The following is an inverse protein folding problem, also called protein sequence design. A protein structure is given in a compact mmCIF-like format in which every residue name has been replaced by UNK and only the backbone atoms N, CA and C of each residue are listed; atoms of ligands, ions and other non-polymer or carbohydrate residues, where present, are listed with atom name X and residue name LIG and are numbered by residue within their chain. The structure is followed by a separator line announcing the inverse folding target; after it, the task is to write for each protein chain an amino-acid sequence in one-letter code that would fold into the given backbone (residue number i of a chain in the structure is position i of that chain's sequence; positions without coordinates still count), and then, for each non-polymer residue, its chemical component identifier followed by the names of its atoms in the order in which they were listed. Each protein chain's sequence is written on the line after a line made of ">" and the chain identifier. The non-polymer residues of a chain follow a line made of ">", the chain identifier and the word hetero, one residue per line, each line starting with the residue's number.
data_IF_805254584562
#
_entry.id   IF_805254584562
#
_cell.length_a   1.000
_cell.length_b   1.000
_cell.length_c   1.000
_cell.angle_alpha   90.00
_cell.angle_beta   90.00
_cell.angle_gamma   90.00
#
_symmetry.space_group_name_H-M   'P 1'
#
loop_
_entity.id
_entity.type
_entity.pdbx_description
1 polymer ?
#
# COMPACT_ATOMS: atom_id res chain seq x y z
N UNK A 1 -8.95 98.23 9.81
CA UNK A 1 -8.78 98.14 10.57
C UNK A 1 -7.48 97.76 10.92
N UNK A 2 -6.40 98.69 11.75
CA UNK A 2 -4.78 97.87 11.81
C UNK A 2 -5.09 98.91 13.34
N UNK A 3 -4.87 97.99 14.13
CA UNK A 3 -4.38 98.43 15.45
C UNK A 3 -5.70 97.29 16.39
N UNK A 4 -4.71 96.80 17.24
CA UNK A 4 -5.61 95.98 18.62
C UNK A 4 -7.00 96.29 18.46
N UNK A 5 -8.25 95.72 18.20
CA UNK A 5 -9.41 95.41 18.40
C UNK A 5 -9.82 94.59 19.49
N UNK A 6 -10.18 94.53 20.54
CA UNK A 6 -10.61 93.86 21.45
C UNK A 6 -12.00 93.54 21.09
N UNK A 7 -12.89 92.68 20.48
CA UNK A 7 -13.96 92.52 20.73
C UNK A 7 -14.49 91.36 22.01
N UNK A 8 -14.89 92.01 23.06
CA UNK A 8 -15.50 91.66 23.86
C UNK A 8 -16.87 91.14 23.86
N UNK A 9 -17.35 90.66 23.40
CA UNK A 9 -19.00 90.25 23.07
C UNK A 9 -18.80 89.44 21.42
N UNK A 10 -19.94 89.01 21.40
CA UNK A 10 -20.80 88.10 20.04
C UNK A 10 -19.96 88.73 18.67
N UNK A 11 -18.68 88.86 18.24
CA UNK A 11 -18.77 89.40 16.95
C UNK A 11 -19.28 88.11 15.76
N UNK A 12 -20.72 88.71 14.94
CA UNK A 12 -21.01 88.27 13.38
C UNK A 12 -20.46 88.80 12.04
N UNK A 13 -19.48 88.36 12.19
CA UNK A 13 -18.81 88.51 11.10
C UNK A 13 -19.44 87.62 9.23
N UNK A 14 -19.69 88.51 8.57
CA UNK A 14 -20.89 87.84 7.58
C UNK A 14 -19.73 88.00 6.36
N UNK A 15 -18.66 87.10 6.32
CA UNK A 15 -17.73 87.40 5.12
C UNK A 15 -16.24 86.67 5.76
N UNK A 16 -15.35 86.53 4.57
CA UNK A 16 -13.83 86.08 5.14
C UNK A 16 -13.24 86.93 6.38
N UNK A 17 -12.69 86.62 7.53
CA UNK A 17 -12.26 87.14 8.22
C UNK A 17 -10.84 86.44 8.63
N UNK A 18 -9.85 86.94 8.84
CA UNK A 18 -8.41 86.69 9.83
C UNK A 18 -8.51 87.08 11.28
N UNK A 19 -8.25 86.31 11.94
CA UNK A 19 -8.46 86.72 13.52
C UNK A 19 -6.62 86.11 14.13
N UNK A 20 -6.32 86.84 14.73
CA UNK A 20 -5.26 86.06 15.36
C UNK A 20 -5.07 85.74 16.64
N UNK A 21 -6.30 85.49 17.15
CA UNK A 21 -6.93 85.44 18.71
C UNK A 21 -8.03 84.08 18.38
N UNK A 22 -7.93 83.70 19.95
CA UNK A 22 -9.42 82.96 19.67
C UNK A 22 -10.74 83.49 19.34
N UNK A 23 -11.60 82.96 18.25
CA UNK A 23 -12.75 83.22 17.99
C UNK A 23 -14.19 82.33 17.77
N UNK A 24 -14.98 82.73 17.68
CA UNK A 24 -16.84 82.21 17.25
C UNK A 24 -16.76 82.71 15.86
N UNK A 25 -16.89 82.49 14.84
CA UNK A 25 -17.48 82.79 13.66
C UNK A 25 -18.36 81.59 12.86
N UNK A 26 -19.20 82.61 12.55
CA UNK A 26 -20.24 82.46 11.67
C UNK A 26 -19.84 82.44 10.18
N UNK A 27 -18.69 81.60 9.48
CA UNK A 27 -18.90 82.20 8.22
C UNK A 27 -17.37 81.02 7.68
N UNK A 28 -16.86 81.50 6.43
CA UNK A 28 -15.37 81.43 6.61
C UNK A 28 -14.77 81.90 6.99
N UNK A 29 -13.28 82.04 7.42
CA UNK A 29 -12.52 82.00 8.48
C UNK A 29 -11.37 81.23 8.48
N UNK A 30 -9.74 82.16 8.79
CA UNK A 30 -8.83 81.67 8.68
C UNK A 30 -8.39 82.48 10.03
N UNK A 31 -8.32 81.50 11.02
CA UNK A 31 -7.50 81.72 12.78
C UNK A 31 -6.48 80.86 12.82
N UNK A 32 -5.59 81.63 13.42
CA UNK A 32 -4.21 81.47 13.93
C UNK A 32 -4.65 80.98 15.62
N UNK A 33 -5.59 81.30 16.04
CA UNK A 33 -5.45 80.62 17.87
C UNK A 33 -6.85 79.44 17.76
N UNK A 34 -7.67 79.22 18.98
CA UNK A 34 -8.24 78.19 19.16
C UNK A 34 -9.67 78.92 18.60
N UNK A 35 -10.92 77.89 17.57
CA UNK A 35 -12.06 78.31 17.08
C UNK A 35 -12.75 77.56 16.74
N UNK A 36 -14.27 77.95 17.20
CA UNK A 36 -15.46 77.22 16.61
C UNK A 36 -16.06 77.95 15.57
N UNK A 37 -15.67 77.21 14.53
CA UNK A 37 -16.06 77.38 12.95
C UNK A 37 -17.09 77.00 12.07
N UNK A 38 -18.18 77.24 11.98
CA UNK A 38 -19.41 76.40 11.26
C UNK A 38 -19.64 76.66 9.67
N UNK A 39 -18.72 77.41 9.22
CA UNK A 39 -18.30 77.28 7.71
C UNK A 39 -16.95 76.57 7.22
N UNK A 40 -16.33 76.98 6.07
CA UNK A 40 -15.30 76.14 5.94
C UNK A 40 -14.18 77.14 6.50
N UNK A 41 -12.39 76.53 7.20
CA UNK A 41 -11.78 77.46 7.53
C UNK A 41 -10.60 76.65 7.24
N UNK A 42 -9.51 77.81 7.60
CA UNK A 42 -8.39 77.09 7.91
C UNK A 42 -7.45 77.11 9.06
N UNK A 43 -7.55 76.45 9.88
CA UNK A 43 -7.07 76.71 11.39
C UNK A 43 -6.31 75.86 11.90
N UNK A 44 -4.50 77.23 12.30
CA UNK A 44 -3.55 76.79 13.02
C UNK A 44 -3.59 76.40 14.43
N UNK A 45 -4.73 76.57 15.30
CA UNK A 45 -4.54 76.03 16.71
C UNK A 45 -6.09 74.88 16.71
N UNK A 46 -6.04 74.37 18.03
CA UNK A 46 -7.15 73.38 17.98
C UNK A 46 -8.46 74.31 18.09
N UNK A 47 -9.05 72.95 17.00
CA UNK A 47 -10.76 73.59 16.26
C UNK A 47 -11.42 72.64 16.20
N UNK A 48 -13.08 73.36 16.87
CA UNK A 48 -14.03 72.32 16.39
C UNK A 48 -14.66 73.20 15.11
N UNK A 49 -14.69 72.02 14.01
CA UNK A 49 -15.45 72.82 12.64
C UNK A 49 -16.51 71.71 12.03
N UNK A 50 -17.68 72.33 11.88
CA UNK A 50 -18.89 71.47 11.21
C UNK A 50 -18.92 71.82 10.07
N UNK A 51 -17.80 72.08 9.21
CA UNK A 51 -17.71 72.87 7.67
C UNK A 51 -16.84 71.31 7.16
N UNK A 52 -16.14 72.06 5.85
CA UNK A 52 -15.23 71.03 5.49
C UNK A 52 -13.47 72.06 5.64
N UNK A 53 -12.77 71.48 6.40
CA UNK A 53 -11.53 72.71 6.84
C UNK A 53 -10.10 71.80 6.60
N UNK A 54 -9.09 72.44 6.55
CA UNK A 54 -7.52 71.97 6.60
C UNK A 54 -7.03 72.92 7.91
N UNK A 55 -6.51 71.95 8.76
CA UNK A 55 -5.93 72.06 10.20
C UNK A 55 -4.66 71.60 10.01
N UNK A 56 -3.79 72.20 10.60
CA UNK A 56 -2.11 71.92 10.90
C UNK A 56 -1.97 71.41 12.68
N UNK A 57 -2.95 71.12 13.06
CA UNK A 57 -2.70 70.73 14.43
C UNK A 57 -4.32 70.17 14.73
N UNK A 58 -4.36 69.63 16.00
CA UNK A 58 -5.20 68.44 16.30
C UNK A 58 -6.97 69.16 16.25
N UNK A 59 -7.78 68.49 15.95
CA UNK A 59 -9.20 69.11 15.59
C UNK A 59 -10.18 67.90 15.63
N UNK A 60 -11.54 68.16 16.00
CA UNK A 60 -12.75 67.32 15.94
C UNK A 60 -13.52 68.00 14.91
N UNK A 61 -13.46 67.15 13.84
CA UNK A 61 -14.86 67.74 12.61
C UNK A 61 -15.87 67.35 12.05
N UNK A 62 -17.15 67.53 11.64
CA UNK A 62 -17.95 67.16 11.87
C UNK A 62 -18.30 66.42 9.94
N UNK A 63 -17.44 67.82 9.31
CA UNK A 63 -17.46 67.33 7.85
C UNK A 63 -16.04 66.72 7.26
N UNK A 64 -15.73 67.40 6.15
CA UNK A 64 -14.68 66.45 5.12
C UNK A 64 -13.41 67.14 5.79
N UNK A 65 -12.32 66.39 6.30
CA UNK A 65 -10.95 67.05 6.54
C UNK A 65 -9.96 66.81 5.62
N UNK A 66 -9.02 67.81 5.85
CA UNK A 66 -7.54 67.40 5.60
C UNK A 66 -6.77 67.78 7.21
N UNK A 67 -5.87 66.67 7.49
CA UNK A 67 -5.40 67.01 9.21
C UNK A 67 -4.41 66.66 8.76
N UNK A 68 -3.04 67.46 9.41
CA UNK A 68 -1.79 66.91 9.83
C UNK A 68 -1.71 66.79 11.03
N UNK A 69 -2.36 66.74 12.14
CA UNK A 69 -2.34 66.60 13.54
C UNK A 69 -3.19 65.37 13.82
N UNK A 70 -3.37 64.93 14.77
CA UNK A 70 -4.28 64.03 15.51
C UNK A 70 -6.01 64.63 14.96
N UNK A 71 -6.48 63.55 14.81
CA UNK A 71 -8.19 64.34 14.72
C UNK A 71 -9.25 62.86 14.99
N UNK A 72 -10.35 63.62 15.33
CA UNK A 72 -11.58 62.82 15.02
C UNK A 72 -12.82 63.22 13.42
N UNK A 73 -12.47 62.73 12.92
CA UNK A 73 -13.16 63.03 11.88
C UNK A 73 -14.62 61.97 11.46
N UNK A 74 -15.91 62.84 11.22
CA UNK A 74 -16.91 61.33 10.70
C UNK A 74 -17.62 61.65 9.49
N UNK A 75 -16.53 62.91 8.96
CA UNK A 75 -16.89 62.43 7.30
C UNK A 75 -15.64 62.02 6.37
N UNK A 76 -14.97 62.11 4.97
CA UNK A 76 -14.16 61.93 4.80
C UNK A 76 -13.10 61.94 5.09
N UNK A 77 -11.96 61.55 4.85
CA UNK A 77 -10.36 62.63 5.64
C UNK A 77 -9.71 61.89 5.05
N UNK A 78 -8.11 62.93 4.78
CA UNK A 78 -6.58 62.45 4.63
C UNK A 78 -6.26 63.02 6.18
N UNK A 79 -6.09 61.91 6.90
CA UNK A 79 -5.01 62.57 8.54
C UNK A 79 -3.96 61.87 8.18
N UNK A 80 -2.56 62.69 8.68
CA UNK A 80 -1.00 62.28 8.38
C UNK A 80 -1.03 62.19 10.28
N UNK A 81 -1.84 61.94 11.08
CA UNK A 81 -1.65 61.87 12.44
C UNK A 81 -2.49 60.85 12.83
N UNK A 82 -2.29 60.36 14.11
CA UNK A 82 -3.43 59.57 14.45
C UNK A 82 -4.74 59.75 14.85
N UNK A 83 -5.72 59.20 14.18
CA UNK A 83 -7.04 59.53 13.84
C UNK A 83 -7.87 58.17 14.28
N UNK A 84 -9.53 58.63 14.72
CA UNK A 84 -10.29 57.75 14.40
C UNK A 84 -11.81 58.22 13.39
N UNK A 85 -12.05 58.12 12.13
CA UNK A 85 -12.33 58.38 11.07
C UNK A 85 -13.55 57.21 11.19
N UNK A 86 -14.81 57.56 10.89
CA UNK A 86 -15.98 56.72 10.88
C UNK A 86 -16.81 56.82 10.13
N UNK A 87 -16.06 57.75 8.69
CA UNK A 87 -15.84 57.74 6.97
C UNK A 87 -15.34 56.78 6.53
N UNK A 88 -15.08 57.17 5.20
CA UNK A 88 -14.12 56.40 4.10
C UNK A 88 -13.00 56.95 3.89
N UNK A 89 -11.57 56.63 4.64
CA UNK A 89 -10.50 57.48 5.42
C UNK A 89 -9.64 56.77 4.20
N UNK A 90 -8.22 57.68 4.23
CA UNK A 90 -6.92 56.95 3.81
C UNK A 90 -6.15 57.87 4.44
N UNK A 91 -5.33 56.97 5.33
CA UNK A 91 -4.16 57.26 6.41
C UNK A 91 -2.97 56.89 5.65
N UNK A 92 -1.93 57.87 5.71
CA UNK A 92 -0.27 57.78 5.62
C UNK A 92 0.38 56.99 6.70
N UNK A 93 0.24 56.82 7.72
CA UNK A 93 0.31 56.44 8.80
C UNK A 93 -0.56 55.67 9.55
N UNK A 94 0.16 54.85 11.10
CA UNK A 94 -0.97 53.95 12.14
C UNK A 94 -2.53 54.49 12.18
N UNK A 95 -2.92 53.38 12.09
CA UNK A 95 -4.88 53.90 12.35
C UNK A 95 -5.14 53.42 13.85
N UNK A 96 -5.60 53.33 14.55
CA UNK A 96 -6.21 53.02 15.50
C UNK A 96 -8.01 53.10 15.34
N UNK A 97 -8.53 51.75 14.99
CA UNK A 97 -9.84 52.23 14.83
C UNK A 97 -10.58 51.31 16.05
N UNK A 98 -11.29 52.06 17.43
CA UNK A 98 -11.74 51.30 18.33
C UNK A 98 -12.91 51.42 17.81
N UNK A 99 -13.65 50.19 17.21
CA UNK A 99 -14.95 49.73 17.03
C UNK A 99 -14.82 49.04 15.39
N UNK A 100 -16.33 48.54 15.26
CA UNK A 100 -16.53 48.02 13.72
C UNK A 100 -16.49 49.07 13.00
N UNK A 101 -15.75 49.60 11.91
CA UNK A 101 -15.47 49.85 10.79
C UNK A 101 -15.88 49.63 9.49
N UNK A 102 -16.81 50.29 8.60
CA UNK A 102 -17.27 50.02 7.41
C UNK A 102 -16.50 50.78 6.49
N UNK A 103 -15.15 50.03 5.55
CA UNK A 103 -14.93 50.35 4.59
C UNK A 103 -14.99 49.90 3.00
N UNK A 104 -15.85 51.09 2.41
CA UNK A 104 -16.57 51.25 1.24
C UNK A 104 -15.95 50.71 0.00
N UNK A 105 -14.52 51.00 0.43
CA UNK A 105 -13.97 50.91 -0.91
C UNK A 105 -12.23 50.50 -0.34
N UNK A 106 -11.41 50.23 -1.34
CA UNK A 106 -9.78 49.78 -1.04
C UNK A 106 -9.42 50.46 0.09
N UNK A 107 -8.79 49.94 1.21
CA UNK A 107 -7.89 50.31 2.39
C UNK A 107 -6.33 49.88 1.66
N UNK A 108 -5.78 50.03 1.88
CA UNK A 108 -4.54 50.45 2.01
C UNK A 108 -3.76 50.74 3.24
N UNK A 109 -3.09 49.42 4.02
CA UNK A 109 -2.43 49.29 5.30
C UNK A 109 -1.17 49.21 4.73
N UNK A 110 0.10 50.12 4.78
CA UNK A 110 1.49 50.06 4.70
C UNK A 110 2.02 49.31 5.56
N UNK A 111 1.48 49.56 6.94
CA UNK A 111 2.06 48.71 7.66
C UNK A 111 1.28 47.27 8.66
N UNK A 112 1.77 46.90 9.94
CA UNK A 112 0.77 46.41 10.25
C UNK A 112 -0.54 46.12 10.42
N UNK A 113 -1.76 45.55 9.90
CA UNK A 113 -2.67 45.69 10.78
C UNK A 113 -3.35 44.70 11.74
N UNK A 114 -3.46 45.12 12.77
CA UNK A 114 -4.43 43.90 14.05
C UNK A 114 -5.60 44.19 13.92
N UNK A 115 -6.44 43.08 13.67
CA UNK A 115 -8.02 42.47 13.83
C UNK A 115 -8.17 42.06 14.74
N UNK A 116 -8.84 42.24 15.78
CA UNK A 116 -9.08 41.48 17.41
C UNK A 116 -10.53 40.76 17.28
N UNK A 117 -11.32 40.86 15.70
CA UNK A 117 -12.23 40.10 15.91
C UNK A 117 -12.23 39.32 14.56
N UNK A 118 -13.17 39.53 13.55
CA UNK A 118 -13.91 38.59 12.48
C UNK A 118 -13.34 39.29 11.61
N UNK A 119 -12.37 39.11 10.19
CA UNK A 119 -12.68 39.65 8.95
C UNK A 119 -13.59 38.92 8.28
N UNK A 120 -14.29 39.45 7.13
CA UNK A 120 -14.55 38.78 5.88
C UNK A 120 -14.25 39.26 4.64
N UNK A 121 -13.53 38.66 4.04
CA UNK A 121 -13.58 39.48 2.69
C UNK A 121 -13.78 38.67 1.20
N UNK A 122 -14.05 39.05 0.15
CA UNK A 122 -14.63 38.16 -0.81
C UNK A 122 -13.03 37.80 -1.61
N UNK A 123 -12.21 38.39 -1.62
CA UNK A 123 -10.79 37.76 -2.03
C UNK A 123 -9.53 38.07 -0.74
N UNK A 124 -8.33 36.99 -0.72
CA UNK A 124 -7.55 37.30 0.36
C UNK A 124 -6.44 36.83 -0.52
N UNK A 125 -5.50 37.80 -0.41
CA UNK A 125 -4.00 37.67 -0.78
C UNK A 125 -2.61 37.56 -0.03
N UNK A 126 -2.93 36.67 0.36
CA UNK A 126 -1.79 36.51 1.67
C UNK A 126 0.29 36.21 0.57
N UNK A 127 1.07 37.66 0.55
CA UNK A 127 2.12 37.63 -0.70
C UNK A 127 3.16 37.29 0.76
N UNK A 128 2.76 36.47 1.31
CA UNK A 128 4.03 35.86 3.09
C UNK A 128 3.76 34.79 3.10
N UNK A 129 3.70 34.90 4.65
CA UNK A 129 3.49 33.46 5.54
C UNK A 129 2.47 34.00 6.01
N UNK A 130 1.10 33.03 6.31
CA UNK A 130 0.16 32.66 6.95
C UNK A 130 -0.19 31.92 7.94
N UNK A 131 -0.63 32.02 9.43
CA UNK A 131 -0.24 31.07 10.50
C UNK A 131 -1.92 31.21 10.61
N UNK A 132 -2.32 30.49 10.86
CA UNK A 132 -3.96 30.32 11.28
C UNK A 132 -3.83 29.02 12.49
N UNK A 133 -3.61 29.36 13.51
CA UNK A 133 -3.58 29.00 14.73
C UNK A 133 -5.27 28.01 15.53
N UNK A 134 -6.13 28.61 14.59
CA UNK A 134 -7.39 27.52 14.64
C UNK A 134 -7.62 27.16 13.59
N UNK A 135 -8.78 26.74 13.61
CA UNK A 135 -9.48 25.70 12.61
C UNK A 135 -9.70 26.46 10.96
N UNK A 136 -9.01 25.72 10.56
CA UNK A 136 -9.40 26.80 8.77
C UNK A 136 -9.83 25.78 7.54
N UNK A 137 -11.19 26.29 7.17
CA UNK A 137 -11.98 25.28 6.77
C UNK A 137 -11.77 25.80 5.00
N UNK A 138 -11.61 25.01 4.27
CA UNK A 138 -11.49 25.43 2.32
C UNK A 138 -12.70 24.48 1.79
N UNK A 139 -13.63 25.52 1.54
CA UNK A 139 -14.72 25.04 1.01
C UNK A 139 -14.41 24.38 -1.11
N UNK A 140 -13.34 24.90 -1.33
CA UNK A 140 -13.16 24.91 -2.73
C UNK A 140 -11.57 23.80 -2.64
N UNK A 141 -10.93 24.02 -3.65
CA UNK A 141 -9.85 23.24 -3.91
C UNK A 141 -8.73 24.14 -3.30
N UNK A 142 -7.67 23.38 -2.68
CA UNK A 142 -6.60 23.67 -2.24
C UNK A 142 -5.65 23.22 -2.92
N UNK A 143 -4.74 24.17 -3.76
CA UNK A 143 -3.77 23.50 -4.63
C UNK A 143 -2.56 24.01 -3.55
N UNK A 144 -1.31 23.39 -3.35
CA UNK A 144 0.23 23.52 -2.40
C UNK A 144 0.72 22.73 -3.55
N UNK A 145 1.73 23.88 -4.08
CA UNK A 145 2.99 23.69 -5.08
C UNK A 145 4.09 23.19 -4.42
N UNK A 146 4.64 23.60 -3.07
CA UNK A 146 5.52 23.18 -2.00
C UNK A 146 4.92 21.30 -1.47
N UNK A 147 5.94 21.31 -0.32
CA UNK A 147 5.49 20.10 0.50
C UNK A 147 4.19 20.84 1.47
N UNK A 148 3.87 19.50 1.63
CA UNK A 148 2.78 19.58 3.09
C UNK A 148 2.97 18.63 3.92
N UNK A 149 2.91 18.74 5.28
CA UNK A 149 2.90 18.08 6.38
C UNK A 149 1.68 17.81 6.81
N UNK A 150 0.30 16.47 6.74
CA UNK A 150 -0.65 16.77 7.55
C UNK A 150 -0.40 15.37 8.72
N UNK A 151 -1.60 16.28 9.79
CA UNK A 151 -1.64 14.95 9.95
C UNK A 151 -2.91 14.04 10.45
N UNK A 152 -3.61 13.22 10.62
CA UNK A 152 -5.04 12.43 10.96
C UNK A 152 -5.79 12.40 9.31
N UNK A 153 -5.16 12.16 8.18
CA UNK A 153 -6.00 12.40 6.84
C UNK A 153 -7.00 11.39 6.93
N UNK A 154 -8.54 11.92 6.49
CA UNK A 154 -9.46 11.21 6.23
C UNK A 154 -9.85 11.66 4.52
N UNK A 155 -9.66 10.66 3.50
CA UNK A 155 -10.66 10.83 2.50
C UNK A 155 -11.75 10.18 1.94
N UNK A 156 -12.58 10.97 2.08
CA UNK A 156 -13.66 10.35 1.60
C UNK A 156 -14.31 8.98 0.38
N UNK A 157 -13.44 9.83 -0.58
CA UNK A 157 -13.80 9.39 -2.16
C UNK A 157 -12.28 9.16 -2.81
N UNK A 158 -11.47 9.67 -3.02
CA UNK A 158 -10.18 8.98 -4.02
C UNK A 158 -9.41 9.80 -3.40
N UNK A 159 -7.53 9.26 -3.45
CA UNK A 159 -6.71 9.14 -3.16
C UNK A 159 -6.04 9.18 -4.77
N UNK A 160 -5.54 10.29 -5.46
CA UNK A 160 -4.51 10.09 -6.67
C UNK A 160 -3.55 10.38 -6.35
N UNK A 161 -2.53 10.02 -6.57
CA UNK A 161 -0.92 9.71 -6.17
C UNK A 161 -0.15 10.03 -7.69
N UNK A 162 1.06 10.59 -7.88
CA UNK A 162 1.51 10.80 -9.10
C UNK A 162 2.53 9.48 -9.21
N UNK A 163 3.11 9.59 -10.51
CA UNK A 163 4.05 8.24 -10.45
C UNK A 163 5.38 8.66 -9.36
N UNK A 164 5.69 7.54 -8.74
CA UNK A 164 6.81 7.34 -7.44
C UNK A 164 5.85 7.29 -6.32
N UNK A 165 5.00 7.87 -5.82
CA UNK A 165 4.07 8.04 -4.71
C UNK A 165 4.76 6.51 -3.74
N UNK A 166 5.66 7.01 -2.50
CA UNK A 166 5.33 5.91 -1.71
C UNK A 166 4.27 6.01 -0.59
N UNK A 167 3.84 5.27 -0.42
CA UNK A 167 2.62 4.44 0.55
C UNK A 167 3.59 4.15 1.68
N UNK A 168 3.82 4.87 3.58
CA UNK A 168 4.21 3.74 3.95
C UNK A 168 3.24 3.49 5.04
N UNK A 169 2.65 2.44 5.43
CA UNK A 169 1.76 1.87 6.48
C UNK A 169 2.06 1.81 7.49
N UNK A 170 3.03 1.81 7.84
CA UNK A 170 3.93 1.70 9.20
C UNK A 170 3.12 0.36 10.07
N UNK A 171 2.63 0.10 11.13
CA UNK A 171 2.45 -0.77 11.66
C UNK A 171 0.39 -0.62 11.44
N UNK A 172 0.25 0.25 10.85
CA UNK A 172 -1.69 0.16 11.03
C UNK A 172 -1.82 -1.01 9.95
N UNK A 173 -2.95 -1.57 9.94
CA UNK A 173 -4.11 -2.25 9.70
C UNK A 173 -4.77 -1.73 8.17
N UNK A 174 -4.93 -2.36 7.13
CA UNK A 174 -5.70 -2.15 5.95
C UNK A 174 -7.05 -3.21 6.34
N UNK A 175 -8.09 -2.45 6.73
CA UNK A 175 -9.30 -2.95 6.89
C UNK A 175 -10.09 -3.13 5.38
N UNK A 176 -10.65 -4.07 5.47
CA UNK A 176 -11.35 -4.14 4.00
C UNK A 176 -10.67 -4.76 2.61
N UNK A 177 -10.51 -4.72 1.34
CA UNK A 177 -10.02 -5.05 0.08
C UNK A 177 -8.81 -4.08 -0.30
N UNK A 178 -7.68 -4.70 -0.44
CA UNK A 178 -6.29 -3.99 -1.06
C UNK A 178 -6.52 -4.17 -2.46
N UNK A 179 -7.09 -3.74 -3.18
CA UNK A 179 -7.12 -3.94 -4.74
C UNK A 179 -6.25 -3.04 -5.71
N UNK A 180 -5.07 -4.20 -5.98
CA UNK A 180 -4.28 -3.30 -6.88
C UNK A 180 -4.42 -3.39 -8.41
N UNK A 181 -4.76 -2.18 -9.20
CA UNK A 181 -5.36 -2.85 -10.82
C UNK A 181 -4.15 -2.00 -11.22
N UNK A 182 -2.99 -2.82 -12.05
CA UNK A 182 -2.46 -2.50 -13.13
C UNK A 182 -2.76 -1.85 -14.02
N UNK A 183 -2.64 -1.24 -14.69
CA UNK A 183 -2.71 -0.31 -16.13
C UNK A 183 -1.83 -0.93 -17.24
N UNK A 184 -2.56 -2.08 -18.15
CA UNK A 184 -1.95 -2.63 -19.06
C UNK A 184 -1.13 -1.85 -20.09
N UNK A 185 -1.66 -0.80 -20.10
CA UNK A 185 -1.41 0.45 -21.73
C UNK A 185 -0.33 0.94 -21.44
N UNK A 186 0.94 0.79 -19.96
CA UNK A 186 2.30 0.70 -19.87
C UNK A 186 2.95 0.32 -19.67
N UNK A 187 2.61 -0.77 -18.66
CA UNK A 187 2.82 -2.27 -18.39
C UNK A 187 2.11 -3.05 -18.29
N UNK A 188 2.99 -4.43 -19.08
CA UNK A 188 1.65 -5.51 -18.55
C UNK A 188 1.42 -5.93 -17.08
N UNK A 189 0.49 -6.09 -17.04
CA UNK A 189 -0.03 -7.05 -15.49
C UNK A 189 1.28 -7.52 -14.52
N UNK A 190 2.49 -8.29 -15.20
CA UNK A 190 3.32 -9.27 -14.60
C UNK A 190 3.94 -8.21 -14.31
N UNK A 191 4.67 -7.12 -15.28
CA UNK A 191 5.68 -6.55 -15.15
C UNK A 191 5.02 -4.99 -13.42
N UNK A 192 3.99 -5.15 -13.45
CA UNK A 192 3.36 -4.49 -12.65
C UNK A 192 3.16 -5.38 -11.41
N UNK A 193 2.76 -6.69 -11.14
CA UNK A 193 2.90 -7.42 -10.36
C UNK A 193 4.74 -7.68 -9.74
N UNK A 194 5.80 -7.93 -10.92
CA UNK A 194 7.19 -8.03 -10.74
C UNK A 194 7.88 -7.07 -9.51
N UNK A 195 6.95 -5.76 -10.00
CA UNK A 195 7.30 -4.29 -9.06
C UNK A 195 6.69 -4.08 -8.12
N UNK A 196 5.65 -5.04 -7.45
CA UNK A 196 5.41 -5.55 -6.05
C UNK A 196 6.53 -6.45 -5.86
N UNK A 197 7.88 -5.96 -4.80
CA UNK A 197 8.60 -6.62 -4.56
C UNK A 197 7.82 -7.11 -3.60
N UNK A 198 7.64 -8.59 -3.62
CA UNK A 198 6.99 -9.28 -2.35
C UNK A 198 8.84 -9.61 -1.75
N UNK A 199 8.89 -8.81 -1.08
CA UNK A 199 10.30 -8.80 -0.36
C UNK A 199 10.43 -10.55 0.71
N UNK A 200 8.73 -10.77 0.38
CA UNK A 200 9.29 -12.30 1.46
C UNK A 200 7.70 -13.05 0.83
N UNK A 201 7.35 -14.08 1.27
CA UNK A 201 5.95 -14.98 1.47
C UNK A 201 5.01 -13.90 2.08
N UNK A 202 3.65 -13.96 1.75
CA UNK A 202 2.79 -13.94 2.71
C UNK A 202 2.83 -14.26 4.04
N UNK A 203 3.35 -13.26 5.07
CA UNK A 203 3.32 -13.85 6.13
C UNK A 203 2.30 -13.19 6.73
N UNK A 204 1.36 -13.64 7.27
CA UNK A 204 0.20 -13.29 8.56
C UNK A 204 1.00 -13.22 9.76
N UNK A 205 1.12 -11.86 10.54
CA UNK A 205 1.66 -11.82 12.11
C UNK A 205 0.94 -11.48 12.94
N UNK A 206 0.79 -12.07 14.10
CA UNK A 206 -0.27 -11.91 14.85
C UNK A 206 -0.13 -10.71 15.89
N UNK A 207 -0.85 -9.48 15.48
CA UNK A 207 -0.11 -8.09 16.31
C UNK A 207 -0.42 -8.25 17.36
N UNK A 208 -0.77 -8.86 18.46
CA UNK A 208 0.00 -9.37 19.74
C UNK A 208 1.17 -9.93 19.98
N UNK A 209 1.45 -10.60 19.05
CA UNK A 209 2.95 -11.41 19.75
C UNK A 209 3.93 -10.91 18.61
N UNK A 210 3.87 -10.48 17.53
CA UNK A 210 4.83 -9.79 16.70
C UNK A 210 5.51 -11.53 16.12
N UNK A 211 4.72 -12.40 16.12
CA UNK A 211 5.24 -13.94 15.13
C UNK A 211 4.70 -13.93 13.98
N UNK A 212 5.24 -14.41 13.37
CA UNK A 212 4.40 -14.92 12.01
C UNK A 212 3.42 -16.35 12.74
N UNK A 213 2.25 -15.90 12.19
CA UNK A 213 0.88 -16.73 12.35
C UNK A 213 0.99 -17.78 10.97
N UNK A 214 1.89 -18.75 10.33
CA UNK A 214 1.25 -19.68 9.91
C UNK A 214 -0.46 -20.19 10.10
N UNK A 215 -1.28 -18.88 9.11
CA UNK A 215 -2.29 -19.52 9.64
C UNK A 215 -2.56 -21.11 8.65
N UNK A 216 -2.09 -21.95 9.61
CA UNK A 216 -2.07 -23.66 8.75
C UNK A 216 -3.80 -23.83 8.63
N UNK A 217 -3.85 -23.36 6.79
CA UNK A 217 -5.26 -23.23 6.33
C UNK A 217 -5.11 -25.05 5.59
N UNK A 218 -5.78 -25.87 6.26
CA UNK A 218 -5.36 -27.30 5.93
C UNK A 218 -5.82 -27.61 4.68
N UNK A 219 -6.53 -26.90 4.07
CA UNK A 219 -6.89 -26.90 2.56
C UNK A 219 -6.42 -25.46 1.47
N UNK A 220 -5.02 -25.22 0.75
CA UNK A 220 -5.01 -24.70 -0.36
C UNK A 220 -5.84 -24.75 -1.76
N UNK A 221 -6.65 -23.98 -2.17
CA UNK A 221 -7.38 -24.11 -3.06
C UNK A 221 -7.07 -23.35 -4.46
N UNK A 222 -6.13 -23.96 -5.11
CA UNK A 222 -5.94 -23.10 -6.28
C UNK A 222 -6.84 -22.70 -7.10
N UNK A 223 -7.16 -22.08 -8.21
CA UNK A 223 -8.32 -21.75 -8.71
C UNK A 223 -9.65 -21.60 -8.80
N UNK A 224 -9.92 -20.76 -7.26
CA UNK A 224 -10.80 -20.30 -6.67
C UNK A 224 -12.17 -20.14 -7.58
N UNK A 225 -12.71 -21.52 -8.55
CA UNK A 225 -14.01 -20.75 -9.54
C UNK A 225 -13.70 -21.19 -11.25
N UNK A 226 -12.69 -21.68 -11.83
CA UNK A 226 -12.41 -21.77 -12.74
C UNK A 226 -12.48 -23.06 -13.51
N UNK A 227 -12.46 -23.73 -14.43
CA UNK A 227 -12.35 -24.97 -15.17
C UNK A 227 -11.47 -25.57 -15.16
N UNK A 228 -10.86 -24.34 -16.10
CA UNK A 228 -8.87 -24.55 -16.35
C UNK A 228 -8.18 -24.71 -15.11
N UNK A 229 -7.29 -25.80 -15.80
CA UNK A 229 -6.19 -26.58 -14.83
C UNK A 229 -5.28 -25.03 -14.12
N UNK A 230 -4.91 -24.91 -13.31
CA UNK A 230 -3.51 -24.00 -12.95
C UNK A 230 -2.25 -25.08 -13.06
N UNK A 231 -1.16 -24.43 -13.56
CA UNK A 231 0.17 -25.41 -13.76
C UNK A 231 0.85 -24.32 -12.26
N UNK A 232 1.43 -25.39 -11.85
CA UNK A 232 2.15 -25.25 -10.52
C UNK A 232 3.85 -25.35 -10.86
N UNK A 233 4.66 -24.24 -10.85
CA UNK A 233 5.96 -24.63 -11.47
C UNK A 233 6.86 -24.62 -10.60
N UNK A 234 8.57 -24.98 -10.33
CA UNK A 234 9.36 -24.54 -9.62
C UNK A 234 9.34 -25.56 -8.23
N UNK A 235 8.56 -26.77 -8.40
CA UNK A 235 8.23 -27.55 -7.16
C UNK A 235 9.47 -28.47 -7.16
N UNK A 236 10.50 -28.25 -5.97
CA UNK A 236 11.60 -29.03 -5.74
C UNK A 236 11.08 -30.65 -5.43
N UNK A 237 12.35 -31.13 -5.78
CA UNK A 237 12.48 -32.75 -5.15
C UNK A 237 12.05 -32.96 -3.41
N UNK A 238 10.73 -33.50 -3.18
CA UNK A 238 10.07 -33.67 -1.70
C UNK A 238 11.38 -33.87 -0.65
N UNK A 239 11.22 -33.49 0.78
CA UNK A 239 12.35 -34.03 2.08
C UNK A 239 11.24 -34.59 2.72
N UNK A 240 10.09 -34.08 3.26
CA UNK A 240 9.34 -34.74 3.85
C UNK A 240 7.93 -35.26 3.03
N UNK A 241 7.65 -36.39 3.78
CA UNK A 241 6.17 -37.14 3.52
C UNK A 241 4.53 -36.23 3.24
N UNK A 242 4.77 -35.03 3.60
CA UNK A 242 3.70 -34.38 3.58
C UNK A 242 3.89 -33.40 2.12
N UNK A 243 5.50 -33.15 1.87
CA UNK A 243 5.99 -32.81 -0.01
C UNK A 243 4.87 -33.09 -0.58
N UNK A 244 4.40 -31.64 -1.37
CA UNK A 244 4.18 -31.70 -3.01
C UNK A 244 5.35 -32.50 -3.93
N UNK A 245 4.95 -33.53 -4.84
CA UNK A 245 5.65 -33.98 -5.49
C UNK A 245 5.66 -33.32 -6.86
N UNK A 246 6.85 -33.28 -7.49
CA UNK A 246 6.96 -33.10 -9.01
C UNK A 246 7.24 -34.16 -9.78
N UNK A 247 7.22 -34.04 -11.44
CA UNK A 247 7.01 -35.51 -12.04
C UNK A 247 7.84 -35.85 -12.37
N UNK A 248 9.01 -35.38 -12.03
CA UNK A 248 11.16 -35.84 -12.22
C UNK A 248 11.21 -37.01 -11.40
N UNK A 249 10.59 -36.06 -10.21
CA UNK A 249 11.03 -37.30 -9.00
C UNK A 249 10.24 -38.62 -8.98
N UNK A 250 8.70 -38.01 -9.39
CA UNK A 250 7.69 -39.07 -9.34
C UNK A 250 8.27 -40.80 -10.48
N UNK A 251 9.04 -40.00 -12.01
CA UNK A 251 9.01 -40.77 -12.76
C UNK A 251 10.31 -41.50 -12.62
N UNK A 252 11.58 -41.08 -11.69
CA UNK A 252 12.55 -41.44 -11.24
C UNK A 252 12.29 -42.24 -10.58
N UNK A 253 11.42 -42.65 -9.42
CA UNK A 253 11.09 -43.61 -8.61
C UNK A 253 10.33 -44.62 -8.90
N UNK A 254 9.12 -44.01 -10.52
CA UNK A 254 8.26 -44.95 -10.51
C UNK A 254 9.93 -46.24 -11.72
N UNK A 255 10.02 -45.62 -12.74
CA UNK A 255 11.53 -45.97 -13.65
C UNK A 255 12.26 -47.03 -12.88
N UNK A 256 12.84 -47.46 -11.45
CA UNK A 256 13.50 -47.92 -10.76
C UNK A 256 12.63 -49.23 -10.09
N UNK A 257 11.56 -48.89 -9.47
CA UNK A 257 10.61 -49.97 -9.52
C UNK A 257 10.07 -51.02 -10.64
N UNK A 258 9.95 -50.28 -11.59
CA UNK A 258 9.71 -50.41 -13.27
C UNK A 258 11.05 -51.82 -13.21
N UNK A 259 12.01 -51.41 -13.13
CA UNK A 259 13.38 -52.01 -13.90
C UNK A 259 13.38 -53.42 -12.45
N UNK A 260 13.29 -52.89 -11.51
CA UNK A 260 12.81 -54.26 -10.81
C UNK A 260 12.03 -55.34 -11.02
N UNK A 261 11.13 -55.12 -11.11
CA UNK A 261 10.06 -55.49 -11.61
C UNK A 261 10.43 -56.34 -12.79
N UNK A 262 10.57 -56.16 -14.27
CA UNK A 262 11.58 -56.59 -15.16
C UNK A 262 11.93 -57.52 -15.23
N UNK A 263 13.24 -56.92 -13.55
CA UNK A 263 14.55 -57.50 -13.88
C UNK A 263 14.27 -59.22 -12.81
N UNK A 264 13.04 -59.04 -11.92
CA UNK A 264 12.50 -60.31 -11.47
C UNK A 264 11.80 -61.28 -12.26
N UNK A 265 11.21 -60.77 -13.20
CA UNK A 265 10.04 -61.29 -14.08
C UNK A 265 10.96 -61.82 -15.35
N UNK A 266 12.21 -61.50 -15.89
CA UNK A 266 12.77 -62.24 -16.73
C UNK A 266 14.10 -63.39 -15.35
N UNK A 267 14.03 -63.32 -14.39
CA UNK A 267 14.71 -64.39 -13.69
C UNK A 267 13.65 -65.81 -13.31
N UNK A 268 12.46 -65.26 -12.71
CA UNK A 268 11.61 -66.21 -12.95
C UNK A 268 11.13 -66.45 -14.22
N UNK A 269 11.21 -66.26 -15.20
CA UNK A 269 11.17 -67.02 -16.58
C UNK A 269 12.53 -67.86 -17.05
N UNK A 270 13.51 -67.44 -16.52
CA UNK A 270 14.74 -68.72 -16.57
C UNK A 270 14.23 -69.57 -15.75
N UNK A 271 14.41 -69.31 -14.39
CA UNK A 271 14.08 -70.42 -13.58
C UNK A 271 13.24 -71.23 -13.21
N UNK A 272 11.89 -71.28 -14.00
CA UNK A 272 10.57 -71.91 -14.66
C UNK A 272 11.65 -72.66 -16.01
N UNK A 273 12.34 -72.08 -17.23
CA UNK A 273 12.58 -72.75 -18.31
C UNK A 273 13.78 -74.00 -17.50
N UNK A 274 14.31 -73.47 -16.94
CA UNK A 274 15.39 -74.58 -15.87
C UNK A 274 14.82 -75.75 -15.41
N UNK A 275 13.81 -75.32 -14.79
CA UNK A 275 12.93 -76.30 -13.84
C UNK A 275 12.26 -77.46 -14.63
N UNK A 276 11.35 -77.00 -16.37
CA UNK A 276 11.60 -77.64 -17.05
C UNK A 276 12.26 -78.66 -17.60
N UNK A 277 13.49 -78.11 -18.34
CA UNK A 277 14.57 -78.54 -18.69
C UNK A 277 15.43 -79.14 -17.42
N UNK A 278 15.04 -79.68 -16.12
CA UNK A 278 15.45 -80.41 -15.22
C UNK A 278 14.04 -81.60 -14.99
N UNK A 279 12.91 -81.15 -15.45
CA UNK A 279 11.57 -82.22 -15.30
C UNK A 279 12.04 -83.24 -16.36
N UNK A 280 12.33 -82.42 -17.85
CA UNK A 280 12.72 -83.19 -19.16
C UNK A 280 13.84 -84.11 -18.41
N UNK A 281 14.75 -83.93 -17.97
CA UNK A 281 16.17 -84.80 -17.57
C UNK A 281 15.82 -85.83 -17.17
N UNK A 282 14.71 -85.68 -16.35
CA UNK A 282 14.40 -86.84 -15.33
C UNK A 282 13.08 -87.63 -15.71
N UNK A 283 13.00 -87.54 -16.71
CA UNK A 283 11.88 -88.02 -17.24
C UNK A 283 12.54 -89.44 -18.25
N UNK A 284 13.54 -89.02 -18.57
CA UNK A 284 14.26 -89.67 -19.59
C UNK A 284 14.99 -90.90 -18.89
N UNK A 285 15.49 -90.78 -18.18
CA UNK A 285 16.23 -91.75 -16.85
C UNK A 285 15.34 -93.15 -16.92
N UNK A 286 16.16 -94.09 -17.51
CA UNK A 286 15.95 -95.45 -17.68
C UNK A 286 15.20 -96.04 -15.99
N UNK A 287 14.29 -96.88 -16.40
CA UNK A 287 13.90 -97.71 -15.31
C UNK A 287 14.11 -99.36 -15.41
N UNK A 288 14.40 -99.86 -14.06
CA UNK A 288 14.77 -101.19 -14.05
C UNK A 288 13.65 -102.09 -14.67
N UNK A 289 14.14 -103.50 -15.37
CA UNK A 289 13.18 -104.37 -15.59
C UNK A 289 13.23 -105.40 -14.84
N UNK A 290 14.58 -106.24 -14.40
CA UNK A 290 14.12 -107.49 -14.11
C UNK A 290 14.38 -107.76 -12.37
N UNK A 291 13.87 -108.58 -11.86
CA UNK A 291 13.73 -108.89 -10.47
C UNK A 291 15.46 -109.01 -10.03
N UNK A 292 15.47 -108.42 -8.48
CA UNK A 292 16.56 -108.03 -7.94
C UNK A 292 17.44 -106.89 -8.52
N UNK A 293 17.17 -106.59 -9.95
CA UNK A 293 17.83 -105.35 -10.67
C UNK A 293 18.13 -104.26 -10.24
N UNK A 294 19.28 -103.63 -9.95
CA UNK A 294 19.90 -102.08 -9.49
C UNK A 294 19.93 -101.20 -11.07
N UNK A 295 19.05 -100.17 -11.29
CA UNK A 295 20.13 -100.18 -12.27
C UNK A 295 20.50 -98.38 -11.57
N UNK A 296 21.40 -97.41 -11.74
CA UNK A 296 22.37 -95.69 -11.79
C UNK A 296 21.93 -95.34 -12.87
N UNK A 297 21.37 -93.74 -13.46
CA UNK A 297 20.75 -93.42 -14.80
C UNK A 297 21.52 -92.01 -14.38
N UNK A 298 22.32 -91.77 -15.34
CA UNK A 298 22.34 -90.02 -16.11
C UNK A 298 21.75 -89.58 -16.89
N UNK A 299 20.64 -88.62 -17.22
CA UNK A 299 20.52 -87.81 -18.33
C UNK A 299 20.66 -86.54 -18.26
N UNK A 300 19.85 -85.83 -19.57
CA UNK A 300 20.40 -84.69 -19.90
C UNK A 300 19.09 -84.13 -20.56
N UNK A 301 18.59 -83.15 -20.04
CA UNK A 301 17.12 -82.35 -20.76
C UNK A 301 17.67 -80.56 -21.12
N UNK A 302 17.32 -80.32 -21.65
CA UNK A 302 16.79 -79.11 -22.83
C UNK A 302 15.81 -78.25 -22.77
N UNK A 303 15.30 -77.09 -22.75
CA UNK A 303 14.15 -76.55 -23.18
C UNK A 303 14.11 -74.95 -22.99
N UNK A 304 14.12 -74.05 -24.30
CA UNK A 304 14.05 -72.99 -24.66
C UNK A 304 15.40 -72.48 -24.28
N UNK A 305 16.35 -72.42 -24.32
CA UNK A 305 17.88 -72.67 -24.18
C UNK A 305 18.34 -72.47 -22.52
N UNK A 306 17.47 -73.24 -21.81
CA UNK A 306 17.79 -74.10 -20.59
C UNK A 306 18.39 -75.05 -20.67
N UNK A 307 18.88 -75.74 -19.71
CA UNK A 307 19.71 -77.04 -19.78
C UNK A 307 19.57 -77.33 -18.29
N UNK A 308 19.52 -79.53 -17.83
CA UNK A 308 19.59 -79.71 -16.63
C UNK A 308 20.44 -81.09 -17.30
N UNK A 309 20.77 -81.45 -15.95
CA UNK A 309 21.43 -82.95 -15.64
C UNK A 309 20.37 -83.69 -14.60
N UNK A 310 20.20 -84.58 -14.90
CA UNK A 310 20.03 -85.76 -13.59
C UNK A 310 20.25 -86.93 -13.29
N UNK A 311 20.41 -87.27 -12.25
CA UNK A 311 20.64 -88.73 -11.67
C UNK A 311 19.92 -89.45 -11.30
N UNK A 312 19.81 -90.86 -11.15
CA UNK A 312 18.32 -91.73 -10.88
C UNK A 312 19.21 -92.98 -10.56
N UNK A 313 17.77 -93.11 -9.45
CA UNK A 313 18.35 -95.04 -9.04
C UNK A 313 17.10 -95.68 -9.18
N UNK A 314 16.86 -96.99 -9.84
CA UNK A 314 15.73 -97.83 -9.68
C UNK A 314 16.01 -99.02 -9.38
N UNK A 315 15.06 -99.91 -8.85
CA UNK A 315 15.01 -100.97 -8.27
C UNK A 315 13.52 -102.19 -8.35
N UNK A 316 14.37 -103.40 -9.17
CA UNK A 316 12.95 -103.71 -8.94
C UNK A 316 13.40 -104.98 -7.24
N UNK A 317 12.17 -105.06 -6.69
CA UNK A 317 12.10 -106.29 -5.57
C UNK A 317 12.97 -107.54 -5.95
N UNK A 318 13.34 -108.31 -5.10
CA UNK A 318 13.35 -109.62 -5.87
C UNK A 318 12.72 -110.88 -6.23
N UNK A 319 11.24 -110.63 -5.81
CA UNK A 319 10.35 -111.37 -6.17
C UNK A 319 9.80 -110.60 -7.57
N UNK A 320 10.05 -109.57 -7.66
CA UNK A 320 9.53 -108.61 -9.34
C UNK A 320 8.33 -108.07 -9.05
N UNK A 321 7.31 -107.89 -7.88
CA UNK A 321 6.15 -107.11 -7.72
C UNK A 321 6.20 -105.65 -7.44
N UNK A 322 7.88 -104.88 -6.90
CA UNK A 322 7.38 -103.48 -6.68
C UNK A 322 8.93 -103.31 -7.38
N UNK A 323 8.03 -102.09 -7.84
CA UNK A 323 9.63 -101.11 -8.56
C UNK A 323 9.15 -99.51 -7.59
N UNK A 324 11.18 -99.41 -7.04
CA UNK A 324 11.21 -98.11 -6.99
C UNK A 324 11.69 -97.39 -7.74
N UNK A 325 11.96 -96.17 -7.66
CA UNK A 325 12.40 -95.38 -8.83
C UNK A 325 12.37 -93.93 -8.07
N UNK A 326 13.97 -93.14 -8.37
CA UNK A 326 14.32 -92.03 -6.90
C UNK A 326 15.35 -91.45 -8.06
N UNK A 327 14.83 -90.32 -8.94
CA UNK A 327 15.51 -89.11 -9.22
C UNK A 327 16.33 -87.43 -8.93
N UNK A 328 17.18 -86.67 -9.71
CA UNK A 328 17.94 -85.75 -9.00
C UNK A 328 17.92 -85.36 -9.70
N UNK A 329 18.02 -83.67 -10.28
CA UNK A 329 18.95 -83.09 -11.41
C UNK A 329 19.16 -81.55 -10.85
N UNK A 330 20.14 -80.86 -11.33
CA UNK A 330 20.62 -79.86 -11.10
C UNK A 330 20.56 -78.92 -12.79
N UNK A 331 19.98 -77.85 -12.84
CA UNK A 331 20.42 -77.15 -13.96
C UNK A 331 20.96 -75.56 -13.81
N UNK A 332 21.18 -75.55 -15.50
CA UNK A 332 22.04 -74.23 -15.23
C UNK A 332 21.26 -72.76 -14.60
N UNK A 333 20.23 -72.76 -13.95
CA UNK A 333 20.09 -71.86 -13.25
C UNK A 333 20.28 -72.07 -11.40
N UNK A 334 21.32 -72.64 -11.24
CA UNK A 334 21.61 -73.01 -10.13
C UNK A 334 20.31 -73.92 -9.21
N UNK A 335 19.08 -74.41 -9.37
CA UNK A 335 18.02 -74.85 -9.10
C UNK A 335 18.03 -76.32 -8.85
N UNK A 336 17.58 -77.13 -8.39
CA UNK A 336 17.75 -78.57 -8.35
C UNK A 336 16.22 -79.10 -8.09
N UNK A 337 16.35 -80.24 -8.73
CA UNK A 337 14.67 -80.65 -8.41
C UNK A 337 15.06 -82.57 -7.98
N UNK A 338 14.18 -83.17 -7.09
CA UNK A 338 13.94 -84.38 -6.64
C UNK A 338 12.98 -84.74 -6.50
N UNK A 339 12.63 -86.42 -7.10
CA UNK A 339 11.31 -86.93 -6.58
C UNK A 339 11.50 -88.62 -6.36
N UNK A 340 10.56 -89.10 -6.03
CA UNK A 340 10.78 -90.63 -5.94
C UNK A 340 9.11 -91.79 -6.46
N UNK A 341 9.23 -92.76 -6.94
CA UNK A 341 7.82 -93.15 -7.09
C UNK A 341 8.23 -94.64 -6.24
N UNK A 342 6.91 -94.73 -6.39
CA UNK A 342 7.49 -96.69 -6.36
C UNK A 342 5.77 -97.14 -7.09
N UNK A 343 5.62 -98.60 -7.71
CA UNK A 343 4.93 -99.08 -8.85
C UNK A 343 5.01 -100.16 -8.02
N UNK A 344 3.89 -101.08 -8.33
CA UNK A 344 3.14 -102.74 -7.93
C UNK A 344 2.51 -102.87 -8.68
N UNK A 345 3.33 -104.32 -9.25
CA UNK A 345 2.59 -105.41 -10.20
C UNK A 345 2.31 -106.81 -9.86
N UNK A 346 1.03 -106.52 -10.08
CA UNK A 346 -0.49 -107.49 -9.61
C UNK A 346 -0.23 -109.04 -10.99
#
# INVERSE_FOLDING_TARGET
>A
MKGNSTVEGDSTVKGNATFEKDTLTKGNATVEGDSLVKGNSTVEGDSTVKGNATFEKDTLTKGNATVEGDSLVKGNSTVEGDSTVKGNATFEKDTLTKGNATVEGDSLVKGNATIEGTTTTQDLLVNGDSTTKGNSTIGGSLTVEGNTVLQDVTINKSLTLADNAKIDLGNSDIEGSFNIYGNTDKKTLSQALDQLQMTGPLVYVDPKTNKDVQHRTDVVRLNSGSDKPVRVTNVADPKEASDAVNLGYFDKKLSLNMRDVHSRINRVDRRLRSGIASAVAMSLLPQSYRAGESVVSVGGGTYRGASAIAVGYSRVTDNGRVIIKIGGSANNSGDYAGGAAVGWKF
#
